data_IF_002166133116
#
_entry.id   IF_002166133116
#
_cell.length_a   1.000
_cell.length_b   1.000
_cell.length_c   1.000
_cell.angle_alpha   90.00
_cell.angle_beta   90.00
_cell.angle_gamma   90.00
#
_symmetry.space_group_name_H-M   'P 1'
#
loop_
_entity.id
_entity.type
_entity.pdbx_description
1 polymer ?
#
# COMPACT_ATOMS: atom_id res chain seq x y z
N UNK A 1 26.20 37.53 -2.87
CA UNK A 1 25.37 37.54 -1.50
C UNK A 1 24.21 36.59 -1.37
N UNK A 2 23.03 36.96 -2.10
CA UNK A 2 22.38 36.05 -1.74
C UNK A 2 22.47 34.54 -2.23
N UNK A 3 23.09 33.76 -2.94
CA UNK A 3 23.71 32.69 -3.36
C UNK A 3 24.35 32.14 -2.78
N UNK A 4 25.28 32.83 -1.95
CA UNK A 4 25.71 32.61 -0.51
C UNK A 4 25.94 32.29 0.72
N UNK A 5 24.45 33.27 0.93
CA UNK A 5 23.51 32.80 2.24
C UNK A 5 22.50 31.64 1.73
N UNK A 6 22.10 31.72 0.76
CA UNK A 6 21.14 30.02 0.00
C UNK A 6 21.84 28.96 0.19
N UNK A 7 23.57 28.64 -0.49
CA UNK A 7 24.24 27.67 -0.21
C UNK A 7 24.65 27.12 1.23
N UNK A 8 25.14 28.08 2.29
CA UNK A 8 25.22 28.11 3.43
C UNK A 8 24.01 27.66 4.08
N UNK A 9 22.79 28.34 3.86
CA UNK A 9 21.41 27.71 4.58
C UNK A 9 20.95 26.21 4.31
N UNK A 10 21.06 25.92 2.94
CA UNK A 10 21.12 24.52 2.31
C UNK A 10 21.93 23.80 2.69
N UNK A 11 23.56 24.44 3.20
CA UNK A 11 24.06 23.28 3.72
C UNK A 11 24.21 22.95 5.41
N UNK A 12 23.60 23.85 5.75
CA UNK A 12 23.05 23.31 7.25
C UNK A 12 22.20 23.00 7.33
N UNK A 13 20.62 23.33 6.70
CA UNK A 13 19.89 22.25 6.45
C UNK A 13 20.16 21.12 6.29
N UNK A 14 20.52 20.24 5.22
CA UNK A 14 21.43 19.10 4.99
C UNK A 14 22.66 18.84 6.23
N UNK A 15 23.22 19.16 6.99
CA UNK A 15 23.87 18.81 8.36
C UNK A 15 22.73 18.54 9.40
N UNK A 16 22.23 19.42 9.63
CA UNK A 16 20.96 19.22 10.76
C UNK A 16 20.32 18.09 10.29
N UNK A 17 19.86 17.65 9.35
CA UNK A 17 18.92 16.79 8.77
C UNK A 17 19.69 15.28 9.25
N UNK A 18 21.33 15.30 9.22
CA UNK A 18 22.21 14.38 8.74
C UNK A 18 22.63 14.14 10.40
N UNK A 19 22.10 14.96 11.21
CA UNK A 19 22.49 14.82 12.59
C UNK A 19 20.84 14.15 13.47
N UNK A 20 19.99 14.87 12.91
CA UNK A 20 18.80 14.13 13.36
C UNK A 20 18.73 13.01 13.12
N UNK A 21 19.16 12.65 11.77
CA UNK A 21 18.66 10.77 11.29
C UNK A 21 20.07 10.33 12.65
N UNK A 22 21.12 10.34 12.65
CA UNK A 22 21.87 10.17 13.29
C UNK A 22 21.84 9.81 14.66
N UNK A 23 21.55 10.62 15.43
CA UNK A 23 20.74 10.81 16.79
C UNK A 23 19.76 10.20 16.61
N UNK A 24 18.55 9.92 16.44
CA UNK A 24 17.75 9.18 16.12
C UNK A 24 17.93 7.03 15.74
N UNK A 25 19.34 7.22 15.08
CA UNK A 25 19.46 5.94 15.10
C UNK A 25 20.43 5.30 15.95
N UNK A 26 21.49 6.41 16.71
CA UNK A 26 21.91 5.97 17.69
C UNK A 26 21.13 5.87 18.86
N UNK A 27 19.95 6.00 19.27
CA UNK A 27 19.47 5.67 20.08
C UNK A 27 18.16 4.79 19.85
N UNK A 28 17.42 4.40 18.36
CA UNK A 28 17.29 2.93 17.77
C UNK A 28 18.67 2.03 18.46
N UNK A 29 19.37 1.85 18.58
CA UNK A 29 20.66 1.47 18.25
C UNK A 29 21.02 0.97 19.92
N UNK A 30 20.81 1.76 20.59
CA UNK A 30 20.58 1.85 22.36
C UNK A 30 19.42 1.64 23.19
N UNK A 31 18.65 0.98 22.58
CA UNK A 31 17.24 0.39 22.35
C UNK A 31 16.20 1.02 23.10
N UNK A 32 16.40 2.43 23.03
CA UNK A 32 15.54 3.88 22.78
C UNK A 32 14.72 3.45 21.81
N UNK A 33 14.19 2.54 21.08
CA UNK A 33 12.97 2.88 19.95
C UNK A 33 11.78 3.51 20.76
N UNK A 34 11.09 4.58 20.11
CA UNK A 34 9.81 4.74 20.20
C UNK A 34 8.94 3.68 20.19
N UNK A 35 8.07 3.44 20.47
CA UNK A 35 7.14 2.22 20.80
C UNK A 35 5.84 2.85 20.01
N UNK A 36 5.95 2.23 18.66
CA UNK A 36 5.12 2.59 17.28
C UNK A 36 3.23 1.92 17.84
N UNK A 37 2.15 2.40 18.29
CA UNK A 37 1.00 2.09 18.37
C UNK A 37 1.03 1.07 17.04
N UNK A 38 0.08 0.16 17.82
CA UNK A 38 -0.21 -1.01 16.04
C UNK A 38 -1.69 0.15 15.74
N UNK A 39 -1.73 -0.45 14.39
CA UNK A 39 -3.08 0.06 13.91
C UNK A 39 -4.17 -1.30 13.92
N UNK A 40 -5.21 -0.60 14.26
CA UNK A 40 -6.23 -1.85 14.57
C UNK A 40 -6.63 -2.49 13.17
N UNK A 41 -6.85 -0.64 11.92
CA UNK A 41 -7.24 -1.85 10.89
C UNK A 41 -6.33 -2.44 10.01
N UNK A 42 -4.76 -2.44 10.81
CA UNK A 42 -3.71 -3.28 9.72
C UNK A 42 -3.83 -4.54 10.74
N UNK A 43 -4.34 -4.70 12.03
CA UNK A 43 -4.21 -6.07 12.90
C UNK A 43 -5.60 -6.66 12.37
N UNK A 44 -6.60 -5.74 12.04
CA UNK A 44 -7.67 -6.40 11.97
C UNK A 44 -8.29 -7.46 10.25
N UNK A 45 -6.44 -6.91 9.21
CA UNK A 45 -6.41 -7.83 8.10
C UNK A 45 -6.59 -9.30 8.20
N UNK A 46 -6.03 -10.21 8.55
CA UNK A 46 -6.22 -11.60 8.65
C UNK A 46 -7.03 -12.21 9.02
N UNK A 47 -8.16 -11.29 9.88
CA UNK A 47 -9.12 -11.91 10.55
C UNK A 47 -10.26 -11.56 9.06
N UNK A 48 -10.17 -10.63 8.88
CA UNK A 48 -11.04 -10.45 7.34
C UNK A 48 -10.53 -10.99 6.12
N UNK A 49 -9.69 -11.28 6.34
CA UNK A 49 -9.39 -12.52 5.16
C UNK A 49 -9.94 -14.07 5.65
N UNK A 50 -9.98 -14.55 6.71
CA UNK A 50 -10.01 -15.66 7.66
C UNK A 50 -11.57 -15.98 7.21
N UNK A 51 -12.43 -14.39 7.37
CA UNK A 51 -14.08 -14.84 6.88
C UNK A 51 -14.33 -14.76 5.45
N UNK A 52 -13.14 -14.18 4.60
CA UNK A 52 -13.71 -14.15 3.04
C UNK A 52 -13.24 -15.84 2.98
N UNK A 53 -12.28 -16.51 3.51
CA UNK A 53 -12.13 -18.21 3.26
C UNK A 53 -13.44 -18.85 3.85
N UNK A 54 -14.12 -18.37 4.75
CA UNK A 54 -15.55 -19.33 5.78
C UNK A 54 -16.42 -19.00 4.74
N UNK A 55 -16.66 -17.57 3.80
CA UNK A 55 -17.64 -17.18 3.14
C UNK A 55 -17.33 -17.73 1.58
N UNK A 56 -16.14 -18.29 1.36
CA UNK A 56 -16.04 -18.70 0.36
C UNK A 56 -16.05 -17.25 -0.71
N UNK A 57 -15.41 -16.33 -0.16
CA UNK A 57 -16.00 -15.04 -1.23
C UNK A 57 -14.55 -14.41 -1.36
N UNK A 58 -14.45 -13.46 -2.36
CA UNK A 58 -12.81 -12.49 -2.42
C UNK A 58 -12.83 -11.72 -1.46
N UNK A 59 -11.82 -11.56 -1.47
CA UNK A 59 -10.87 -9.96 -0.96
C UNK A 59 -10.35 -8.78 -1.87
N UNK A 60 -11.10 -7.84 -1.90
CA UNK A 60 -10.85 -6.65 -2.59
C UNK A 60 -9.91 -5.90 -2.25
N UNK A 61 -8.77 -5.61 -2.30
CA UNK A 61 -8.06 -4.59 -1.93
C UNK A 61 -7.03 -3.40 -3.23
N UNK A 62 -7.41 -2.06 -3.04
CA UNK A 62 -6.82 -1.26 -3.88
C UNK A 62 -5.57 0.06 -3.49
N UNK A 63 -4.26 0.41 -3.62
CA UNK A 63 -3.78 1.04 -3.24
C UNK A 63 -4.03 2.97 -3.23
N UNK A 64 -5.54 3.11 -3.39
CA UNK A 64 -5.45 4.23 -3.81
C UNK A 64 -5.43 5.05 -5.09
N UNK A 65 -5.77 6.26 -5.67
CA UNK A 65 -5.68 6.89 -6.76
C UNK A 65 -4.47 7.33 -6.63
N UNK A 66 -3.51 7.61 -6.03
CA UNK A 66 -2.20 8.43 -6.34
C UNK A 66 -1.24 7.74 -7.01
N UNK A 67 -0.59 8.88 -7.37
CA UNK A 67 0.97 8.08 -8.04
C UNK A 67 1.91 7.77 -6.92
N UNK A 68 3.05 7.48 -7.87
CA UNK A 68 4.59 7.88 -6.76
C UNK A 68 5.30 8.80 -7.26
N UNK A 69 5.11 9.34 -8.15
CA UNK A 69 5.63 10.84 -8.82
C UNK A 69 5.21 12.09 -8.45
N UNK A 70 3.78 11.73 -7.73
CA UNK A 70 3.07 13.02 -7.28
C UNK A 70 3.38 13.21 -5.47
N UNK A 71 2.19 14.50 -5.30
CA UNK A 71 2.27 14.86 -3.57
C UNK A 71 1.98 13.73 -2.64
N UNK A 72 1.38 12.36 -3.70
CA UNK A 72 0.51 11.32 -2.69
C UNK A 72 1.59 10.07 -3.06
N UNK A 73 2.74 10.39 -3.32
CA UNK A 73 3.51 8.82 -3.16
C UNK A 73 4.04 8.51 -1.81
N UNK A 74 3.58 8.98 -0.79
CA UNK A 74 4.33 8.31 0.66
C UNK A 74 3.10 8.04 0.73
N UNK A 75 1.58 8.09 0.69
CA UNK A 75 0.57 7.24 0.51
C UNK A 75 0.44 6.11 0.34
N UNK A 76 0.76 6.35 -0.92
CA UNK A 76 0.85 5.03 -2.51
C UNK A 76 1.82 3.90 -1.30
N UNK A 77 2.97 4.53 -1.50
CA UNK A 77 4.39 3.56 -1.25
C UNK A 77 3.81 2.80 0.45
N UNK A 78 3.17 3.91 1.02
CA UNK A 78 2.41 2.81 2.11
C UNK A 78 1.42 1.69 2.00
N UNK A 79 0.87 2.33 1.24
CA UNK A 79 -0.40 1.36 0.43
C UNK A 79 0.60 0.11 -0.01
N UNK A 80 1.66 0.40 -0.91
CA UNK A 80 1.68 -1.31 -1.77
C UNK A 80 2.59 -1.64 -0.44
N UNK A 81 3.31 -1.29 0.39
CA UNK A 81 3.69 -2.12 1.58
C UNK A 81 2.01 -3.13 2.38
N UNK A 82 1.37 -2.74 2.57
CA UNK A 82 -0.03 -3.18 3.26
C UNK A 82 -0.76 -4.19 2.24
N UNK A 83 -0.51 -3.90 1.29
CA UNK A 83 -1.00 -4.61 -0.53
C UNK A 83 -0.15 -6.39 -0.56
N UNK A 84 0.92 -5.48 -0.05
CA UNK A 84 2.24 -6.98 -0.15
C UNK A 84 1.82 -7.65 1.09
N UNK A 85 1.51 -6.83 2.45
CA UNK A 85 1.18 -7.90 3.59
C UNK A 85 0.08 -8.23 3.53
N UNK A 86 -1.14 -8.09 2.98
CA UNK A 86 -2.54 -8.33 2.90
C UNK A 86 -2.47 -9.90 1.86
N UNK A 87 -1.65 -9.53 0.59
CA UNK A 87 -1.25 -10.73 -0.33
C UNK A 87 -0.75 -11.53 0.48
N UNK A 88 0.38 -11.48 1.01
CA UNK A 88 0.83 -12.93 2.07
C UNK A 88 -0.25 -13.49 3.03
N UNK A 89 -1.24 -12.92 3.46
CA UNK A 89 -2.30 -13.59 4.35
C UNK A 89 -2.95 -14.09 3.34
N UNK A 90 -3.43 -13.29 2.29
CA UNK A 90 -4.21 -14.17 1.18
C UNK A 90 -3.75 -15.62 0.67
N UNK A 91 -2.64 -15.69 0.46
CA UNK A 91 -1.78 -16.83 0.21
C UNK A 91 -1.67 -17.72 0.76
N UNK A 92 -1.14 -17.33 2.48
CA UNK A 92 -1.23 -18.14 3.58
C UNK A 92 -2.65 -19.19 4.09
N UNK A 93 -3.51 -18.01 3.53
CA UNK A 93 -4.77 -18.95 4.04
C UNK A 93 -5.70 -18.99 2.96
N UNK A 94 -4.88 -19.45 1.32
CA UNK A 94 -5.81 -19.93 0.31
C UNK A 94 -7.14 -19.01 0.05
N UNK A 95 -7.24 -17.69 0.15
CA UNK A 95 -8.17 -16.22 -0.17
C UNK A 95 -7.77 -15.94 -1.30
N UNK A 96 -8.90 -16.16 -2.43
CA UNK A 96 -9.31 -15.08 -3.75
C UNK A 96 -9.16 -13.75 -3.47
N UNK A 97 -8.07 -12.83 -4.48
CA UNK A 97 -8.13 -11.85 -4.16
C UNK A 97 -7.94 -10.77 -5.36
N UNK A 98 -8.78 -9.99 -5.58
CA UNK A 98 -8.43 -8.71 -6.80
C UNK A 98 -7.93 -7.26 -6.33
N UNK A 99 -7.54 -6.84 -7.39
CA UNK A 99 -6.64 -5.46 -7.03
C UNK A 99 -7.04 -4.15 -8.15
N UNK A 100 -7.96 -3.08 -7.94
CA UNK A 100 -7.65 -2.18 -8.83
C UNK A 100 -6.70 -1.53 -8.55
N UNK A 101 -6.06 -0.62 -9.88
CA UNK A 101 -5.11 0.05 -9.54
C UNK A 101 -5.76 1.17 -10.85
N UNK A 102 -5.55 2.66 -10.43
CA UNK A 102 -5.58 3.65 -11.83
C UNK A 102 -4.08 4.44 -12.09
N UNK A 103 -3.40 4.11 -11.75
CA UNK A 103 -1.90 4.60 -11.95
C UNK A 103 -1.31 3.81 -12.28
N UNK A 104 -0.16 3.95 -13.83
CA UNK A 104 0.34 2.99 -14.61
C UNK A 104 1.23 2.68 -13.74
N UNK A 105 2.12 3.92 -13.33
CA UNK A 105 3.44 3.93 -12.62
C UNK A 105 3.14 2.99 -11.06
N UNK A 106 1.88 2.55 -10.94
CA UNK A 106 1.77 2.14 -9.29
C UNK A 106 1.27 0.56 -9.61
N UNK A 107 0.89 0.39 -11.09
CA UNK A 107 0.40 -1.00 -11.25
C UNK A 107 1.64 -1.62 -11.41
N UNK A 108 3.13 -1.60 -12.34
CA UNK A 108 3.74 -2.71 -12.19
C UNK A 108 4.57 -2.95 -10.70
N UNK A 109 3.98 -2.10 -9.90
CA UNK A 109 4.94 -2.25 -8.11
C UNK A 109 3.79 -2.62 -7.64
N UNK A 110 2.14 -2.99 -7.55
CA UNK A 110 1.45 -3.47 -7.11
C UNK A 110 1.26 -4.98 -7.82
N UNK A 111 1.26 -5.34 -8.83
CA UNK A 111 1.96 -6.39 -9.07
C UNK A 111 2.86 -7.75 -8.29
N UNK A 112 4.14 -6.52 -8.02
CA UNK A 112 5.61 -6.75 -7.46
C UNK A 112 5.11 -6.73 -6.20
N UNK A 113 4.43 -6.26 -5.69
CA UNK A 113 4.04 -6.27 -4.03
C UNK A 113 3.42 -7.44 -3.73
N UNK A 114 2.31 -7.97 -4.87
CA UNK A 114 1.16 -8.66 -4.60
C UNK A 114 2.45 -10.09 -4.69
N UNK A 115 3.06 -10.20 -5.92
CA UNK A 115 4.23 -11.57 -6.25
C UNK A 115 4.92 -11.72 -5.17
N UNK A 116 5.30 -10.81 -4.08
CA UNK A 116 6.50 -10.85 -3.36
C UNK A 116 5.49 -11.78 -1.87
N UNK A 117 4.56 -11.02 -1.95
CA UNK A 117 3.22 -11.68 -0.48
C UNK A 117 3.48 -13.00 -1.04
N UNK A 118 2.77 -13.40 -2.04
CA UNK A 118 2.64 -14.82 -2.56
C UNK A 118 3.64 -15.49 -2.39
N UNK A 119 5.17 -15.22 -2.49
CA UNK A 119 6.41 -15.63 -2.29
C UNK A 119 6.90 -15.70 -0.86
N UNK A 120 6.39 -14.87 -0.49
CA UNK A 120 6.73 -14.77 1.30
C UNK A 120 6.32 -15.56 1.90
N UNK A 121 4.76 -16.26 1.31
CA UNK A 121 3.88 -17.30 1.97
C UNK A 121 4.53 -18.45 1.63
N UNK A 122 5.82 -18.42 0.82
CA UNK A 122 6.21 -19.54 0.08
C UNK A 122 4.58 -20.27 -0.89
N UNK A 123 4.14 -19.82 -1.56
CA UNK A 123 2.98 -20.45 -2.68
C UNK A 123 3.04 -18.97 -4.01
N UNK A 124 4.53 -18.78 -4.48
CA UNK A 124 4.68 -18.51 -5.84
C UNK A 124 4.17 -18.73 -7.02
N UNK A 125 3.29 -20.54 -6.82
CA UNK A 125 2.98 -21.37 -7.84
C UNK A 125 1.34 -20.46 -7.63
N UNK A 126 0.76 -19.97 -6.74
CA UNK A 126 -0.22 -19.57 -6.63
C UNK A 126 -0.93 -18.43 -7.23
N UNK A 127 0.20 -17.61 -7.88
CA UNK A 127 0.42 -15.97 -8.11
C UNK A 127 -0.73 -16.04 -9.09
N UNK A 128 -1.51 -15.23 -9.46
CA UNK A 128 -2.21 -15.17 -10.54
C UNK A 128 -1.75 -14.03 -11.24
N UNK A 129 -1.20 -13.70 -12.34
CA UNK A 129 -1.06 -12.42 -13.16
C UNK A 129 -2.07 -11.47 -13.26
N UNK A 130 -3.66 -12.12 -13.20
CA UNK A 130 -4.82 -11.52 -13.18
C UNK A 130 -5.05 -10.62 -12.15
N UNK A 131 -4.89 -10.74 -10.97
CA UNK A 131 -5.02 -10.06 -9.73
C UNK A 131 -4.82 -8.30 -9.44
N UNK A 132 -3.84 -8.17 -10.74
CA UNK A 132 -4.17 -6.58 -10.75
C UNK A 132 -4.53 -6.30 -11.73
N UNK A 133 -5.52 -5.00 -12.25
CA UNK A 133 -6.33 -4.88 -12.99
C UNK A 133 -6.39 -3.38 -13.34
N UNK A 134 -5.39 -2.67 -14.45
CA UNK A 134 -6.11 -1.31 -14.54
C UNK A 134 -7.05 -0.77 -14.92
N UNK A 135 -7.76 0.42 -14.46
CA UNK A 135 -8.79 1.02 -14.77
C UNK A 135 -8.49 2.24 -14.41
N UNK A 136 -8.72 2.58 -15.83
CA UNK A 136 -8.61 4.66 -16.35
C UNK A 136 -8.83 5.39 -15.83
N UNK A 137 -8.65 6.19 -14.89
CA UNK A 137 -9.36 6.94 -14.34
C UNK A 137 -9.95 6.78 -13.14
N UNK A 138 -10.88 7.55 -11.75
CA UNK A 138 -11.10 7.65 -10.60
C UNK A 138 -12.64 7.16 -11.11
N UNK A 139 -13.50 7.95 -11.76
CA UNK A 139 -14.73 7.30 -12.06
C UNK A 139 -14.74 6.01 -12.65
N UNK A 140 -13.81 5.80 -13.52
CA UNK A 140 -13.86 4.06 -13.91
C UNK A 140 -13.65 3.15 -12.89
N UNK A 141 -12.84 3.65 -11.89
CA UNK A 141 -12.57 3.16 -10.55
C UNK A 141 -13.44 3.48 -9.75
N UNK A 142 -14.10 4.10 -9.65
CA UNK A 142 -15.35 4.01 -8.82
C UNK A 142 -16.28 3.45 -9.18
N UNK A 143 -16.92 3.05 -10.64
CA UNK A 143 -18.14 2.41 -11.38
C UNK A 143 -17.58 0.72 -11.48
N UNK A 144 -15.87 0.41 -11.45
CA UNK A 144 -15.71 -0.82 -11.44
C UNK A 144 -15.65 -1.43 -10.22
N UNK A 145 -15.27 -0.51 -9.21
CA UNK A 145 -16.05 -1.27 -7.44
C UNK A 145 -17.15 -1.53 -7.08
N UNK A 146 -18.28 -0.98 -7.90
CA UNK A 146 -19.35 -0.90 -7.66
C UNK A 146 -19.87 -2.47 -8.86
N UNK A 147 -19.36 -2.79 -9.54
CA UNK A 147 -19.44 -3.47 -10.43
C UNK A 147 -18.89 -4.86 -10.08
N UNK A 148 -17.77 -4.99 -9.41
CA UNK A 148 -17.09 -5.77 -8.43
C UNK A 148 -18.34 -6.17 -6.89
N UNK A 149 -18.44 -5.14 -6.63
CA UNK A 149 -19.27 -5.15 -5.53
C UNK A 149 -20.85 -6.28 -5.67
N UNK A 150 -21.56 -6.00 -6.60
CA UNK A 150 -22.91 -6.84 -7.36
C UNK A 150 -22.11 -8.08 -7.51
N UNK A 151 -20.90 -8.30 -8.23
CA UNK A 151 -20.77 -9.61 -9.13
C UNK A 151 -19.82 -10.77 -8.29
N UNK A 152 -18.76 -9.74 -7.84
CA UNK A 152 -18.00 -11.03 -6.75
C UNK A 152 -18.36 -10.81 -5.47
N UNK A 153 -18.94 -9.85 -5.14
CA UNK A 153 -19.22 -9.85 -3.68
C UNK A 153 -17.70 -9.83 -2.99
N UNK A 154 -16.78 -9.13 -2.78
CA UNK A 154 -15.90 -9.64 -1.64
C UNK A 154 -16.35 -9.98 -0.11
N UNK A 155 -16.18 -10.49 0.90
CA UNK A 155 -16.37 -10.16 1.84
C UNK A 155 -15.54 -9.36 2.57
N UNK A 156 -14.29 -9.04 2.43
CA UNK A 156 -13.32 -8.06 2.49
C UNK A 156 -12.97 -7.14 1.97
N UNK A 157 -12.81 -5.77 2.56
CA UNK A 157 -12.00 -4.93 1.30
C UNK A 157 -10.90 -4.07 1.90
N UNK A 158 -9.94 -3.89 1.60
CA UNK A 158 -9.03 -3.14 2.04
C UNK A 158 -8.44 -1.75 0.96
N UNK A 159 -8.99 -1.20 1.40
CA UNK A 159 -8.96 0.63 1.15
C UNK A 159 -7.75 1.59 1.60
N UNK A 160 -6.62 1.25 1.12
CA UNK A 160 -5.04 2.18 1.57
C UNK A 160 -4.60 2.97 0.81
N UNK A 161 -4.26 4.08 1.08
CA UNK A 161 -3.35 5.08 0.11
C UNK A 161 -4.21 6.73 -0.26
N UNK A 162 -4.18 7.13 -1.17
CA UNK A 162 -4.73 8.37 -1.18
C UNK A 162 -6.14 7.93 -1.90
N UNK A 163 -7.01 8.34 -1.59
CA UNK A 163 -8.58 8.58 -2.17
C UNK A 163 -8.98 10.01 -2.21
N UNK A 164 -9.64 10.90 -2.96
CA UNK A 164 -10.40 11.77 -3.15
C UNK A 164 -11.50 11.17 -4.45
N UNK A 165 -12.71 12.19 -4.11
CA UNK A 165 -13.81 12.47 -5.56
C UNK A 165 -12.94 13.66 -6.16
N UNK A 166 -12.82 13.57 -7.50
CA UNK A 166 -12.51 14.58 -8.49
C UNK A 166 -13.98 15.32 -7.92
N UNK A 167 -14.05 16.50 -7.26
CA UNK A 167 -15.21 17.21 -7.68
C UNK A 167 -15.25 18.29 -8.90
N UNK A 168 -16.12 18.15 -9.16
CA UNK A 168 -16.73 19.41 -10.06
C UNK A 168 -15.97 20.97 -10.28
#
# INVERSE_FOLDING_TARGET
>A
MLLEIANKFSLLSMLLGFAIIYLCLRKAQSGKVPNIRPLPAIDAIPEAIGRAVELGRPVFAGPGLGGIEDQWAAETMSALNILQHTAQHVAELGADMMCLVVSTTVQPLAEDAIKTGFTLANESDKYDPGIVRFVAGSMAYDVSIVGISEREKPAAAVYIGAYWHPGT
#
